data_IF_538498249583
#
_entry.id   IF_538498249583
#
_cell.length_a   1.000
_cell.length_b   1.000
_cell.length_c   1.000
_cell.angle_alpha   90.00
_cell.angle_beta   90.00
_cell.angle_gamma   90.00
#
_symmetry.space_group_name_H-M   'P 1'
#
loop_
_entity.id
_entity.type
_entity.pdbx_description
1 polymer ?
#
# COMPACT_ATOMS: atom_id res chain seq x y z
N UNK A 1 0.73 -23.55 18.24
CA UNK A 1 1.07 -23.91 16.89
C UNK A 1 1.43 -22.46 16.23
N UNK A 2 2.53 -23.08 15.37
CA UNK A 2 3.34 -21.59 14.90
C UNK A 2 2.57 -21.82 13.21
N UNK A 3 2.38 -20.64 12.54
CA UNK A 3 1.64 -20.61 11.53
C UNK A 3 2.59 -21.24 9.94
N UNK A 4 2.32 -22.84 9.83
CA UNK A 4 2.69 -23.04 8.88
C UNK A 4 2.53 -22.57 7.84
N UNK A 5 3.23 -21.67 6.72
CA UNK A 5 3.54 -21.16 5.56
C UNK A 5 3.74 -22.67 4.60
N UNK A 6 3.04 -22.93 3.83
CA UNK A 6 2.81 -23.54 2.81
C UNK A 6 3.46 -22.94 1.86
N UNK A 7 4.75 -23.09 1.40
CA UNK A 7 5.54 -22.37 0.78
C UNK A 7 7.10 -21.74 1.67
N UNK A 8 7.50 -21.97 1.88
CA UNK A 8 9.17 -21.04 2.26
C UNK A 8 8.92 -19.98 1.86
N UNK A 9 8.63 -18.81 2.92
CA UNK A 9 8.66 -17.21 2.72
C UNK A 9 10.08 -16.99 2.36
N UNK A 10 10.03 -17.13 1.25
CA UNK A 10 11.57 -16.22 1.26
C UNK A 10 11.84 -15.00 0.80
N UNK A 11 12.17 -14.73 2.23
CA UNK A 11 12.26 -12.89 2.76
C UNK A 11 12.80 -12.08 2.30
N UNK A 12 14.01 -12.83 1.22
CA UNK A 12 15.29 -12.09 0.75
C UNK A 12 14.36 -11.60 -1.10
N UNK A 13 13.58 -12.98 -1.62
CA UNK A 13 12.85 -12.07 -2.50
C UNK A 13 11.78 -11.44 -2.48
N UNK A 14 11.13 -11.26 -0.85
CA UNK A 14 10.10 -10.40 -0.97
C UNK A 14 10.77 -9.19 -0.50
N UNK A 15 11.82 -8.62 -0.03
CA UNK A 15 12.44 -7.80 0.59
C UNK A 15 12.64 -7.05 -1.02
N UNK A 16 13.66 -7.56 -1.89
CA UNK A 16 13.60 -7.29 -3.24
C UNK A 16 12.64 -6.83 -3.76
N UNK A 17 11.42 -7.21 -3.96
CA UNK A 17 10.22 -7.21 -4.29
C UNK A 17 9.71 -5.52 -4.02
N UNK A 18 9.45 -5.85 -2.73
CA UNK A 18 9.21 -4.22 -2.09
C UNK A 18 10.37 -3.05 -2.41
N UNK A 19 11.46 -3.36 -2.20
CA UNK A 19 12.70 -2.27 -3.01
C UNK A 19 12.27 -2.05 -4.51
N UNK A 20 12.18 -3.13 -5.29
CA UNK A 20 11.18 -2.58 -6.83
C UNK A 20 9.60 -1.77 -6.59
N UNK A 21 8.95 -2.41 -6.03
CA UNK A 21 7.62 -1.44 -5.58
C UNK A 21 8.11 0.06 -5.26
N UNK A 22 8.80 0.25 -4.00
CA UNK A 22 8.82 1.78 -3.11
C UNK A 22 9.56 2.45 -4.97
N UNK A 23 10.94 1.51 -5.86
CA UNK A 23 11.26 2.25 -6.65
C UNK A 23 10.38 2.54 -7.83
N UNK A 24 9.46 1.93 -8.60
CA UNK A 24 8.28 1.93 -9.44
C UNK A 24 7.47 3.24 -8.88
N UNK A 25 7.06 3.09 -7.83
CA UNK A 25 6.21 4.46 -7.44
C UNK A 25 6.73 5.80 -7.47
N UNK A 26 8.04 5.59 -6.99
CA UNK A 26 9.01 7.17 -7.06
C UNK A 26 9.21 7.60 -8.69
N UNK A 27 9.14 6.52 -9.43
CA UNK A 27 8.86 6.35 -11.12
C UNK A 27 8.03 7.19 -11.68
N UNK A 28 6.79 6.26 -11.41
CA UNK A 28 5.48 6.69 -11.74
C UNK A 28 5.00 7.95 -11.53
N UNK A 29 5.40 8.44 -10.04
CA UNK A 29 5.51 10.04 -10.06
C UNK A 29 6.06 10.60 -10.99
N UNK A 30 6.99 10.97 -11.60
CA UNK A 30 7.80 10.94 -12.37
C UNK A 30 7.06 10.76 -13.75
N UNK A 31 6.79 9.80 -14.28
CA UNK A 31 6.32 9.32 -15.14
C UNK A 31 4.82 9.89 -15.71
N UNK A 32 4.02 9.99 -13.88
CA UNK A 32 3.01 10.85 -14.74
C UNK A 32 2.84 12.66 -14.68
N UNK A 33 3.41 13.32 -13.82
CA UNK A 33 4.38 14.30 -14.04
C UNK A 33 4.67 14.65 -15.73
N UNK A 34 5.85 14.13 -15.64
CA UNK A 34 6.64 14.43 -17.17
C UNK A 34 5.96 14.21 -18.26
N UNK A 35 4.93 12.90 -17.96
CA UNK A 35 3.85 12.87 -19.38
C UNK A 35 4.16 11.36 -20.29
N UNK A 36 5.60 11.49 -19.69
CA UNK A 36 5.89 10.19 -20.60
C UNK A 36 6.85 8.62 -19.82
N UNK A 37 6.49 7.19 -20.50
CA UNK A 37 7.04 6.17 -19.66
C UNK A 37 8.72 5.74 -20.44
N UNK A 38 8.97 6.85 -20.53
CA UNK A 38 10.66 6.33 -21.27
C UNK A 38 11.59 6.77 -20.30
N UNK A 39 12.39 5.85 -19.94
CA UNK A 39 13.53 6.35 -18.24
C UNK A 39 14.60 7.26 -19.28
N UNK A 40 14.78 7.31 -20.63
CA UNK A 40 15.65 8.24 -21.46
C UNK A 40 14.86 9.29 -21.35
N UNK A 41 13.60 9.55 -21.73
CA UNK A 41 12.79 10.80 -21.78
C UNK A 41 12.79 11.11 -20.98
N UNK A 42 12.51 11.00 -19.62
CA UNK A 42 12.80 11.15 -18.31
C UNK A 42 14.16 12.04 -17.88
N UNK A 43 15.53 11.60 -18.17
CA UNK A 43 16.62 11.97 -18.09
C UNK A 43 16.51 13.04 -18.57
N UNK A 44 16.41 12.91 -20.32
CA UNK A 44 15.88 14.43 -20.90
C UNK A 44 15.36 15.30 -20.32
N UNK A 45 14.10 15.11 -19.92
CA UNK A 45 12.95 16.32 -19.38
C UNK A 45 13.62 16.64 -17.88
N UNK A 46 14.05 15.61 -17.40
CA UNK A 46 14.28 16.11 -15.68
C UNK A 46 15.48 17.03 -15.33
N UNK A 47 16.94 15.93 -16.06
CA UNK A 47 17.89 16.39 -15.96
C UNK A 47 18.89 16.91 -17.21
N UNK A 48 18.20 17.22 -18.20
CA UNK A 48 18.78 18.00 -19.47
C UNK A 48 19.75 17.23 -19.91
N UNK A 49 19.67 15.88 -19.80
CA UNK A 49 20.68 15.40 -20.92
C UNK A 49 20.09 15.16 -22.58
N UNK A 50 21.13 15.00 -23.41
CA UNK A 50 21.33 14.71 -24.21
C UNK A 50 21.33 13.14 -24.19
N UNK A 51 19.88 13.08 -25.02
CA UNK A 51 19.97 11.69 -25.61
C UNK A 51 20.69 10.72 -25.98
N UNK A 52 21.25 11.72 -27.11
CA UNK A 52 22.67 11.29 -27.98
C UNK A 52 24.05 12.10 -27.61
N UNK A 53 24.84 11.38 -28.30
CA UNK A 53 26.26 11.96 -28.24
C UNK A 53 26.22 12.76 -29.38
N UNK A 54 27.45 13.19 -29.41
CA UNK A 54 27.96 14.14 -30.95
C UNK A 54 28.34 13.05 -32.09
N UNK A 55 28.38 11.64 -32.08
CA UNK A 55 28.54 10.73 -32.77
C UNK A 55 27.18 10.00 -33.18
N UNK A 56 25.84 10.37 -32.31
CA UNK A 56 24.75 9.99 -32.26
C UNK A 56 24.26 8.77 -31.53
N UNK A 57 25.17 8.15 -31.03
CA UNK A 57 25.42 6.94 -30.03
C UNK A 57 24.36 7.54 -28.52
N UNK A 58 23.84 6.38 -28.30
CA UNK A 58 23.19 6.82 -26.88
C UNK A 58 23.35 6.94 -25.87
N UNK A 59 23.43 8.00 -25.29
CA UNK A 59 24.37 8.48 -23.97
C UNK A 59 23.30 7.99 -23.24
N UNK A 60 23.69 6.51 -22.36
CA UNK A 60 23.19 5.29 -21.89
C UNK A 60 23.35 5.72 -20.14
N UNK A 61 22.66 6.95 -19.19
CA UNK A 61 22.37 6.73 -17.98
C UNK A 61 21.34 5.65 -17.79
N UNK A 62 21.25 5.31 -16.58
CA UNK A 62 20.54 3.95 -15.87
C UNK A 62 19.60 4.45 -15.34
N UNK A 63 19.36 5.38 -14.75
CA UNK A 63 19.08 6.47 -13.45
C UNK A 63 17.78 5.81 -13.12
N UNK A 64 16.81 6.27 -13.74
CA UNK A 64 15.51 6.31 -13.78
C UNK A 64 15.40 4.64 -14.16
N UNK A 65 15.75 3.96 -15.11
CA UNK A 65 15.89 2.76 -15.21
C UNK A 65 15.94 1.41 -14.08
N UNK A 66 17.13 2.19 -13.07
CA UNK A 66 17.37 1.18 -12.10
C UNK A 66 16.63 1.87 -11.21
N UNK A 67 15.92 2.68 -10.92
CA UNK A 67 14.45 2.82 -10.11
C UNK A 67 13.21 1.97 -10.49
N UNK A 68 12.79 1.70 -11.34
CA UNK A 68 12.31 0.67 -12.68
C UNK A 68 12.07 -0.66 -11.68
N UNK A 69 13.90 -0.92 -11.51
CA UNK A 69 14.12 -2.02 -11.42
C UNK A 69 14.46 -2.39 -10.10
N UNK A 70 14.01 -1.31 -9.18
CA UNK A 70 14.38 -1.45 -7.72
C UNK A 70 15.79 -1.81 -7.46
N UNK A 71 16.66 -1.43 -8.42
CA UNK A 71 18.29 -1.04 -7.97
C UNK A 71 18.98 -0.04 -7.79
N UNK A 72 17.94 0.78 -7.48
CA UNK A 72 18.31 2.22 -6.91
C UNK A 72 16.98 2.66 -6.45
N UNK A 73 17.19 4.03 -5.41
CA UNK A 73 15.97 4.80 -4.55
C UNK A 73 16.76 6.19 -5.08
N UNK A 74 15.73 7.06 -5.21
CA UNK A 74 15.95 8.54 -5.29
C UNK A 74 16.89 9.14 -3.76
N UNK A 75 18.23 9.42 -4.40
CA UNK A 75 18.94 10.24 -3.21
C UNK A 75 18.50 11.71 -2.94
N UNK A 76 18.91 12.20 -1.91
CA UNK A 76 18.09 13.71 -1.22
C UNK A 76 18.70 14.59 -2.36
N UNK A 77 20.21 14.79 -3.40
CA UNK A 77 20.14 15.39 -3.95
C UNK A 77 19.44 16.19 -5.21
N UNK A 78 18.40 14.15 -5.73
CA UNK A 78 17.84 14.08 -6.79
C UNK A 78 16.70 14.21 -6.44
N UNK A 79 16.24 14.25 -4.92
CA UNK A 79 14.74 14.79 -4.25
C UNK A 79 14.94 16.28 -4.67
N UNK A 80 15.63 17.07 -4.39
CA UNK A 80 15.71 18.51 -4.42
C UNK A 80 15.99 19.15 -5.79
N UNK A 81 16.86 18.20 -6.87
CA UNK A 81 16.49 18.70 -8.22
C UNK A 81 15.11 17.92 -9.07
N UNK A 82 14.84 17.20 -8.65
CA UNK A 82 13.14 17.29 -9.17
C UNK A 82 12.60 17.76 -8.47
N UNK A 83 11.95 18.37 -7.67
CA UNK A 83 11.54 19.45 -6.73
C UNK A 83 11.69 20.79 -7.56
N UNK A 84 12.81 21.01 -7.75
CA UNK A 84 13.04 22.26 -8.03
C UNK A 84 12.54 22.14 -9.64
N UNK A 85 12.81 20.95 -10.64
CA UNK A 85 12.55 21.26 -12.10
C UNK A 85 10.97 21.18 -12.05
N UNK A 86 10.05 20.48 -11.08
CA UNK A 86 8.65 20.39 -11.15
C UNK A 86 8.31 21.33 -10.29
N UNK A 87 9.07 22.07 -9.94
CA UNK A 87 8.45 23.67 -9.22
C UNK A 87 7.44 22.85 -8.09
N UNK A 88 7.70 21.90 -7.36
CA UNK A 88 7.32 21.26 -6.22
C UNK A 88 6.34 20.35 -6.32
N UNK A 89 6.13 20.01 -7.62
CA UNK A 89 4.74 19.17 -8.00
C UNK A 89 5.10 17.89 -7.46
N UNK A 90 6.22 17.01 -8.02
CA UNK A 90 6.97 15.96 -7.33
C UNK A 90 7.84 16.06 -6.39
N UNK A 91 6.74 14.92 -5.17
CA UNK A 91 7.31 14.87 -3.79
C UNK A 91 7.84 13.33 -3.54
N UNK A 92 9.06 13.95 -4.56
CA UNK A 92 10.09 12.25 -4.30
C UNK A 92 10.05 11.31 -3.08
N UNK A 93 10.37 12.70 -1.83
CA UNK A 93 10.49 12.37 -0.48
C UNK A 93 9.32 11.46 0.06
N UNK A 94 7.93 12.09 -0.35
CA UNK A 94 6.71 11.44 0.46
C UNK A 94 6.43 10.12 -0.16
N UNK A 95 6.94 9.97 -1.29
CA UNK A 95 6.60 8.37 -1.81
C UNK A 95 7.66 7.89 -1.65
N UNK A 96 8.85 8.38 -1.41
CA UNK A 96 10.23 6.75 -0.76
C UNK A 96 9.92 6.50 0.59
N UNK A 97 9.74 7.98 0.97
CA UNK A 97 9.32 7.64 2.45
C UNK A 97 8.17 7.15 3.22
N UNK A 98 7.45 7.17 2.48
CA UNK A 98 5.65 6.07 2.55
C UNK A 98 6.05 5.29 4.09
N UNK A 99 5.35 5.28 4.91
CA UNK A 99 5.32 4.36 6.06
C UNK A 99 4.58 3.18 5.31
N UNK A 100 4.38 3.02 4.40
CA UNK A 100 3.64 1.68 3.55
C UNK A 100 4.92 0.81 3.23
N UNK A 101 5.82 0.87 3.20
CA UNK A 101 6.91 0.70 2.77
C UNK A 101 7.55 -0.15 4.49
N UNK A 102 7.41 0.36 5.59
CA UNK A 102 7.74 -0.39 6.87
C UNK A 102 6.53 -1.36 6.93
N UNK A 103 5.20 -0.74 6.42
CA UNK A 103 4.15 -1.78 6.86
C UNK A 103 4.40 -3.36 5.76
N UNK A 104 5.35 -3.44 4.94
CA UNK A 104 4.99 -4.29 4.16
C UNK A 104 6.45 -5.26 4.27
N UNK A 105 7.40 -4.91 5.34
CA UNK A 105 8.40 -5.16 6.31
C UNK A 105 8.32 -7.02 5.96
N UNK A 106 9.05 -7.55 6.42
CA UNK A 106 9.11 -9.13 6.40
C UNK A 106 8.34 -9.31 8.21
N UNK A 107 9.44 -8.52 8.72
CA UNK A 107 9.26 -8.64 10.01
C UNK A 107 7.78 -7.37 10.17
N UNK A 108 6.97 -7.67 11.34
CA UNK A 108 5.88 -6.76 11.57
C UNK A 108 6.85 -5.56 12.75
N UNK A 109 6.30 -4.32 12.60
CA UNK A 109 6.96 -3.36 13.19
C UNK A 109 6.38 -3.55 14.38
N UNK A 110 7.07 -2.88 15.74
CA UNK A 110 7.10 -2.93 16.78
C UNK A 110 5.83 -1.58 17.48
N UNK A 111 4.70 -2.43 17.89
CA UNK A 111 3.52 -1.69 18.16
C UNK A 111 3.39 -0.41 18.73
N UNK A 112 4.54 0.89 19.18
CA UNK A 112 4.49 1.91 19.74
C UNK A 112 4.81 2.84 17.82
N UNK A 113 5.70 1.92 16.95
CA UNK A 113 5.60 2.25 15.54
C UNK A 113 4.57 2.48 15.02
N UNK A 114 3.89 1.53 15.22
CA UNK A 114 1.96 1.05 14.57
C UNK A 114 1.08 2.23 14.79
N UNK A 115 1.36 2.46 15.97
CA UNK A 115 0.76 3.83 16.62
C UNK A 115 0.86 5.18 16.20
N UNK A 116 2.29 5.85 15.68
CA UNK A 116 2.77 6.35 15.34
C UNK A 116 2.28 6.89 14.10
N UNK A 117 2.32 5.65 13.19
CA UNK A 117 1.78 5.60 11.94
C UNK A 117 0.46 6.18 11.71
N UNK A 118 -0.52 5.17 12.74
CA UNK A 118 -2.06 5.69 12.45
C UNK A 118 -2.31 6.84 13.45
N UNK A 119 -1.44 7.63 14.38
CA UNK A 119 -1.79 9.38 14.96
C UNK A 119 -1.26 9.82 13.42
N UNK A 120 -0.50 9.58 12.65
CA UNK A 120 0.06 11.31 11.74
C UNK A 120 -1.22 11.50 10.95
N UNK A 121 -2.26 10.59 10.60
CA UNK A 121 -3.49 11.41 10.03
C UNK A 121 -4.54 12.14 10.68
N UNK A 122 -4.81 13.36 10.64
CA UNK A 122 -5.78 13.69 11.44
C UNK A 122 -7.40 13.36 10.68
N UNK A 123 -7.43 12.86 9.79
CA UNK A 123 -8.52 12.14 8.99
C UNK A 123 -8.83 10.57 9.70
N UNK A 124 -7.72 9.71 9.51
CA UNK A 124 -7.82 8.62 10.52
C UNK A 124 -7.97 8.99 12.16
N UNK A 125 -7.41 9.97 12.54
CA UNK A 125 -7.87 10.34 14.08
C UNK A 125 -9.49 10.72 14.43
N UNK A 126 -10.01 11.08 13.52
CA UNK A 126 -11.57 11.29 13.49
C UNK A 126 -12.05 10.38 13.62
N UNK A 127 -11.89 8.89 13.13
CA UNK A 127 -12.34 7.89 12.78
C UNK A 127 -12.25 7.19 14.13
N UNK A 128 -10.96 6.89 14.43
CA UNK A 128 -10.26 6.31 15.57
C UNK A 128 -10.66 6.65 17.33
N UNK A 129 -10.71 8.25 17.19
CA UNK A 129 -10.19 9.16 18.48
C UNK A 129 -11.95 9.66 19.20
N UNK A 130 -12.73 10.33 18.19
CA UNK A 130 -13.80 11.24 18.52
C UNK A 130 -14.34 10.47 19.86
N UNK A 131 -14.69 9.21 19.77
CA UNK A 131 -15.75 8.59 20.43
C UNK A 131 -14.94 8.36 22.31
N UNK A 132 -13.91 8.74 22.78
CA UNK A 132 -13.24 8.96 24.00
C UNK A 132 -12.33 9.90 24.53
N UNK A 133 -12.51 10.36 25.37
CA UNK A 133 -11.24 11.35 26.27
C UNK A 133 -9.62 10.65 25.68
N UNK A 134 -9.18 10.98 25.31
CA UNK A 134 -7.29 10.63 25.65
C UNK A 134 -7.07 10.41 26.91
N UNK A 135 -7.23 9.14 27.25
CA UNK A 135 -6.92 8.78 28.46
C UNK A 135 -5.14 9.30 28.89
N UNK A 136 -5.36 9.79 29.47
CA UNK A 136 -3.72 10.93 30.22
C UNK A 136 -2.70 10.08 29.65
N UNK A 137 -2.74 8.64 30.02
CA UNK A 137 -1.52 8.00 30.12
C UNK A 137 -1.60 6.29 29.13
N UNK A 138 -1.39 6.12 27.57
CA UNK A 138 -1.21 4.63 27.06
C UNK A 138 -1.36 4.61 25.73
N UNK A 139 -0.82 4.11 24.95
CA UNK A 139 -0.95 3.36 23.83
C UNK A 139 -1.80 2.66 23.56
N UNK A 140 -3.29 2.83 23.90
CA UNK A 140 -4.41 2.23 23.68
C UNK A 140 -4.96 2.49 23.18
N UNK A 141 -4.94 2.31 21.40
CA UNK A 141 -6.29 1.84 20.83
C UNK A 141 -6.96 0.47 21.53
N UNK A 142 -8.23 0.54 21.84
CA UNK A 142 -9.06 -0.54 22.61
C UNK A 142 -8.95 -1.31 21.14
N UNK A 143 -9.12 -3.09 21.46
CA UNK A 143 -9.24 -3.53 20.17
C UNK A 143 -10.30 -3.19 19.08
N UNK A 144 -9.66 -2.72 17.98
CA UNK A 144 -10.31 -2.06 17.17
C UNK A 144 -12.13 -2.33 16.63
N UNK A 145 -12.87 -2.10 17.12
CA UNK A 145 -14.08 -2.22 16.81
C UNK A 145 -14.81 -2.31 15.33
N UNK A 146 -15.75 -2.95 14.52
CA UNK A 146 -15.96 -3.04 13.42
C UNK A 146 -16.46 -1.98 12.20
N UNK A 147 -16.92 -1.05 13.67
CA UNK A 147 -17.25 0.39 13.00
C UNK A 147 -16.23 1.28 12.64
N UNK A 148 -15.13 1.18 13.58
CA UNK A 148 -13.68 1.88 13.28
C UNK A 148 -13.24 1.72 12.14
N UNK A 149 -12.93 0.15 12.16
CA UNK A 149 -12.35 -0.34 10.77
C UNK A 149 -13.63 0.17 9.64
N UNK A 150 -14.30 -0.50 9.46
CA UNK A 150 -15.56 -0.42 8.22
C UNK A 150 -15.59 1.56 8.15
N UNK A 151 -15.52 2.53 8.90
CA UNK A 151 -15.41 4.07 8.74
C UNK A 151 -14.06 4.00 8.24
N UNK A 152 -13.08 3.85 8.45
CA UNK A 152 -11.36 4.00 8.13
C UNK A 152 -11.50 3.56 6.14
N UNK A 153 -12.01 2.69 6.08
CA UNK A 153 -12.32 1.80 4.72
C UNK A 153 -13.21 2.91 4.09
N UNK A 154 -14.33 3.42 4.17
CA UNK A 154 -15.19 4.49 3.92
C UNK A 154 -14.37 6.03 3.45
N UNK A 155 -13.31 6.28 4.17
CA UNK A 155 -12.65 7.30 3.71
C UNK A 155 -12.09 7.28 2.32
N UNK A 156 -11.85 5.78 1.79
CA UNK A 156 -11.18 5.75 0.59
C UNK A 156 -9.97 6.78 -0.15
N UNK A 157 -8.95 6.58 1.23
CA UNK A 157 -8.12 7.63 1.55
C UNK A 157 -6.39 6.79 1.16
N UNK A 158 -5.08 7.16 0.79
CA UNK A 158 -4.23 6.21 1.21
C UNK A 158 -3.78 6.48 2.28
N UNK A 159 -4.23 7.50 3.33
CA UNK A 159 -3.69 7.28 4.64
C UNK A 159 -4.83 6.35 5.52
N UNK A 160 -5.88 6.06 4.70
CA UNK A 160 -6.59 5.13 5.67
C UNK A 160 -6.62 3.76 5.04
N UNK A 161 -6.04 3.39 4.20
CA UNK A 161 -5.66 2.27 3.38
C UNK A 161 -4.10 2.05 4.68
N UNK A 162 -2.87 2.68 4.29
CA UNK A 162 -2.03 2.54 5.26
C UNK A 162 -2.58 2.60 7.43
N UNK A 163 -3.54 3.03 7.53
CA UNK A 163 -3.85 2.95 8.86
C UNK A 163 -4.41 1.51 8.70
N UNK A 164 -5.39 1.17 8.33
CA UNK A 164 -6.12 -0.12 7.92
C UNK A 164 -4.40 -0.99 8.07
N UNK A 165 -3.88 -1.36 7.04
CA UNK A 165 -2.56 -2.15 6.97
C UNK A 165 -1.84 -2.22 8.48
N UNK A 166 -1.67 -1.13 8.79
CA UNK A 166 -1.06 -0.78 10.36
C UNK A 166 -1.85 -1.55 11.58
N UNK A 167 -3.34 -1.54 11.63
CA UNK A 167 -4.11 -2.19 12.53
C UNK A 167 -3.57 -3.63 12.16
N UNK A 168 -3.53 -4.03 11.01
CA UNK A 168 -3.67 -5.20 10.65
C UNK A 168 -2.71 -5.94 11.27
N UNK A 169 -1.55 -5.28 11.29
CA UNK A 169 0.08 -5.26 11.56
C UNK A 169 0.00 -5.67 13.69
N UNK A 170 -1.30 -4.70 14.31
CA UNK A 170 -1.46 -4.64 15.40
C UNK A 170 -2.12 -6.05 16.13
N UNK A 171 -2.98 -6.43 15.04
CA UNK A 171 -3.56 -7.71 15.37
C UNK A 171 -2.34 -9.04 15.13
N UNK A 172 -1.75 -9.11 14.03
CA UNK A 172 -0.62 -9.60 14.09
C UNK A 172 0.24 -10.12 14.75
N UNK A 173 0.79 -8.81 15.74
CA UNK A 173 1.44 -8.86 16.90
C UNK A 173 0.74 -9.19 18.27
N UNK A 174 -0.37 -9.16 18.38
CA UNK A 174 -1.73 -9.62 19.37
C UNK A 174 -1.86 -11.00 18.92
N UNK A 175 -1.01 -12.05 18.30
CA UNK A 175 -1.71 -12.96 17.79
C UNK A 175 -3.39 -13.43 17.85
N UNK A 176 -4.30 -12.20 17.22
CA UNK A 176 -5.61 -11.92 17.32
C UNK A 176 -5.96 -12.20 15.40
N UNK A 177 -6.18 -13.13 15.29
CA UNK A 177 -6.59 -13.41 14.20
C UNK A 177 -8.04 -12.64 13.87
N UNK A 178 -9.01 -12.37 14.35
CA UNK A 178 -9.68 -11.16 13.74
C UNK A 178 -9.45 -9.79 13.92
N UNK A 179 -8.92 -9.63 14.89
CA UNK A 179 -7.78 -8.07 14.31
C UNK A 179 -7.07 -7.93 13.64
N UNK A 180 -6.51 -8.62 12.74
CA UNK A 180 -5.52 -8.65 11.39
C UNK A 180 -6.50 -8.91 10.62
N UNK A 181 -7.46 -9.70 10.40
CA UNK A 181 -8.63 -9.97 9.51
C UNK A 181 -9.40 -8.99 8.74
N UNK A 182 -10.31 -8.14 9.22
CA UNK A 182 -11.44 -7.16 9.20
C UNK A 182 -10.54 -6.05 9.07
N UNK A 183 -9.32 -5.77 9.39
CA UNK A 183 -8.55 -4.65 8.75
C UNK A 183 -7.71 -4.68 7.68
N UNK A 184 -7.63 -6.24 7.44
CA UNK A 184 -6.53 -6.92 6.31
C UNK A 184 -7.79 -6.65 4.76
N UNK A 185 -8.90 -6.70 5.41
CA UNK A 185 -10.15 -7.38 4.27
C UNK A 185 -10.56 -5.79 3.78
N UNK A 186 -10.56 -5.07 4.73
CA UNK A 186 -11.21 -2.98 4.43
C UNK A 186 -9.95 -2.70 3.49
N UNK A 187 -8.33 -3.30 4.25
CA UNK A 187 -7.60 -2.27 2.82
C UNK A 187 -8.08 -3.20 1.52
N UNK A 188 -8.10 -4.61 1.61
CA UNK A 188 -8.23 -4.64 0.15
C UNK A 188 -9.29 -4.29 -0.36
N UNK A 189 -10.29 -3.89 0.30
CA UNK A 189 -11.88 -3.45 -0.65
C UNK A 189 -11.11 -1.90 -0.77
N UNK A 190 -10.76 -0.88 -0.01
CA UNK A 190 -9.91 0.34 -0.36
C UNK A 190 -9.29 0.37 -1.31
N UNK A 191 -8.40 -0.61 -1.80
CA UNK A 191 -7.28 -0.79 -2.60
C UNK A 191 -7.81 -0.04 -3.63
N UNK A 192 -8.60 -0.30 -4.65
CA UNK A 192 -8.73 0.31 -6.16
C UNK A 192 -8.99 1.73 -6.03
N UNK A 193 -9.62 2.35 -4.97
CA UNK A 193 -9.91 3.55 -4.97
C UNK A 193 -8.57 4.34 -4.51
N UNK A 194 -7.66 3.61 -3.61
CA UNK A 194 -6.33 4.19 -3.63
C UNK A 194 -5.45 4.20 -4.65
N UNK A 195 -5.64 3.39 -5.59
CA UNK A 195 -4.79 2.76 -6.69
C UNK A 195 -5.37 4.03 -8.32
N UNK A 196 -7.18 4.15 -8.16
CA UNK A 196 -7.39 4.97 -9.09
C UNK A 196 -6.82 6.97 -8.48
N UNK A 197 -7.16 6.88 -7.06
CA UNK A 197 -6.72 8.15 -6.88
C UNK A 197 -5.29 8.62 -6.70
N UNK A 198 -4.25 7.65 -6.86
CA UNK A 198 -2.58 8.02 -6.85
C UNK A 198 -2.22 7.26 -8.07
N UNK A 199 -1.59 8.38 -9.21
CA UNK A 199 -1.15 7.72 -10.36
C UNK A 199 0.09 6.54 -10.34
N UNK A 200 0.92 7.30 -9.13
CA UNK A 200 2.66 6.73 -8.69
C UNK A 200 2.50 5.20 -8.30
N UNK A 201 1.00 5.24 -7.20
CA UNK A 201 0.33 3.74 -6.78
C UNK A 201 -0.13 3.00 -7.97
N UNK A 202 -0.54 3.92 -8.72
CA UNK A 202 -1.50 2.82 -10.11
C UNK A 202 -0.33 2.22 -10.99
N UNK A 203 1.36 3.36 -10.95
CA UNK A 203 2.54 2.70 -12.01
C UNK A 203 2.98 1.02 -11.26
N UNK A 204 2.48 -0.05 -12.34
CA UNK A 204 2.50 -1.36 -12.36
C UNK A 204 2.32 -1.58 -11.06
N UNK A 205 0.77 -1.23 -10.46
CA UNK A 205 0.59 -1.53 -8.81
C UNK A 205 0.48 -2.93 -8.46
N UNK A 206 0.84 -4.27 -9.63
CA UNK A 206 1.15 -5.56 -9.46
C UNK A 206 1.93 -6.05 -8.59
N UNK A 207 3.19 -5.05 -8.90
CA UNK A 207 4.37 -5.51 -7.80
C UNK A 207 3.34 -5.33 -6.55
N UNK A 208 2.94 -3.76 -6.22
CA UNK A 208 2.59 -3.54 -4.88
C UNK A 208 1.97 -4.72 -4.54
N UNK A 209 0.57 -5.40 -5.06
CA UNK A 209 -0.80 -6.17 -4.91
C UNK A 209 0.20 -7.30 -4.58
N UNK A 210 1.05 -7.80 -4.85
CA UNK A 210 2.37 -9.06 -4.68
C UNK A 210 2.50 -8.78 -3.31
N UNK A 211 3.19 -7.82 -3.26
CA UNK A 211 3.80 -8.01 -2.11
C UNK A 211 3.13 -7.57 -0.92
N UNK A 212 1.86 -7.11 -1.02
CA UNK A 212 0.59 -6.88 -0.03
C UNK A 212 0.13 -8.33 0.20
N UNK A 213 -0.31 -9.18 -0.83
CA UNK A 213 -0.55 -10.25 -0.61
C UNK A 213 0.02 -11.35 0.20
N UNK A 214 1.60 -11.55 0.03
CA UNK A 214 2.18 -11.98 0.70
C UNK A 214 2.59 -11.80 1.99
N UNK A 215 1.71 -10.76 2.83
CA UNK A 215 1.99 -9.89 3.96
C UNK A 215 0.59 -9.96 4.44
N UNK A 216 -0.35 -9.74 3.86
CA UNK A 216 -1.91 -9.74 4.40
C UNK A 216 -2.72 -10.72 3.84
N UNK A 217 -2.44 -10.85 3.06
CA UNK A 217 -4.05 -11.43 2.43
C UNK A 217 -3.78 -13.17 1.91
N UNK A 218 -2.80 -13.51 1.72
CA UNK A 218 -2.28 -15.08 1.82
C UNK A 218 -2.07 -15.80 3.06
N UNK A 219 -2.37 -15.44 4.21
CA UNK A 219 -2.62 -16.05 5.73
C UNK A 219 -3.60 -16.81 5.97
N UNK A 220 -3.23 -17.77 6.05
CA UNK A 220 -4.64 -18.75 6.98
C UNK A 220 -4.65 -18.40 8.72
N UNK A 221 -5.78 -17.66 8.67
CA UNK A 221 -5.84 -17.12 9.92
C UNK A 221 -6.22 -18.38 11.06
N UNK A 222 -5.94 -18.36 12.52
CA UNK A 222 -5.87 -19.18 13.47
C UNK A 222 -7.28 -20.13 13.62
N UNK A 223 -8.60 -19.25 13.18
CA UNK A 223 -9.80 -19.77 12.82
C UNK A 223 -10.01 -20.31 12.04
N UNK A 224 -8.69 -21.11 10.68
CA UNK A 224 -8.83 -22.15 9.65
C UNK A 224 -9.41 -21.32 8.39
N UNK A 225 -10.01 -20.10 8.38
CA UNK A 225 -10.42 -18.95 7.50
C UNK A 225 -9.03 -18.45 6.34
N UNK A 226 -9.61 -18.78 5.27
CA UNK A 226 -8.74 -18.14 4.34
C UNK A 226 -9.41 -16.99 3.52
N UNK A 227 -9.11 -15.58 4.22
CA UNK A 227 -9.33 -15.00 3.27
C UNK A 227 -9.25 -15.09 1.29
N UNK A 228 -10.20 -15.08 0.60
CA UNK A 228 -10.27 -15.05 -1.12
C UNK A 228 -9.89 -13.75 -1.52
N UNK A 229 -8.43 -12.91 -1.77
CA UNK A 229 -8.25 -11.34 -1.89
C UNK A 229 -7.37 -12.03 -3.45
N UNK A 230 -8.24 -12.51 -4.74
CA UNK A 230 -8.28 -12.62 -5.99
C UNK A 230 -7.53 -11.04 -6.71
N UNK A 231 -6.50 -11.22 -7.43
CA UNK A 231 -6.16 -9.76 -8.16
C UNK A 231 -6.49 -9.29 -8.88
N UNK A 232 -7.67 -10.37 -9.79
CA UNK A 232 -8.89 -9.94 -11.12
C UNK A 232 -9.79 -9.35 -10.32
N UNK A 233 -10.00 -9.44 -9.24
CA UNK A 233 -11.25 -8.49 -8.81
C UNK A 233 -10.62 -7.00 -8.27
N UNK A 234 -9.15 -6.65 -7.88
CA UNK A 234 -8.37 -5.51 -7.69
C UNK A 234 -8.34 -4.86 -9.10
N UNK A 235 -8.31 -5.16 -10.44
CA UNK A 235 -8.28 -5.31 -11.86
C UNK A 235 -10.30 -4.60 -12.38
N UNK A 236 -10.51 -5.55 -11.89
CA UNK A 236 -12.15 -5.51 -12.31
C UNK A 236 -12.77 -3.92 -11.99
N UNK A 237 -12.73 -4.31 -10.95
CA UNK A 237 -12.88 -2.46 -9.93
C UNK A 237 -11.95 -1.80 -10.25
N UNK A 238 -10.62 -1.19 -10.78
CA UNK A 238 -10.10 -0.59 -10.96
C UNK A 238 -10.65 0.02 -12.77
N UNK A 239 -10.95 -1.32 -13.16
CA UNK A 239 -11.86 -0.83 -14.76
C UNK A 239 -13.09 -0.50 -14.53
N UNK A 240 -13.87 -0.52 -13.30
CA UNK A 240 -14.73 0.01 -13.39
C UNK A 240 -15.27 1.48 -12.82
N UNK A 241 -14.10 2.07 -12.16
CA UNK A 241 -14.07 3.38 -11.70
C UNK A 241 -13.57 4.12 -12.49
N UNK A 242 -12.32 3.67 -13.69
CA UNK A 242 -11.89 4.16 -14.94
C UNK A 242 -13.10 4.84 -16.03
N UNK A 243 -14.21 3.69 -16.13
CA UNK A 243 -15.42 3.82 -17.20
C UNK A 243 -16.02 5.10 -15.97
N UNK A 244 -16.38 4.70 -14.89
CA UNK A 244 -17.03 5.55 -14.18
C UNK A 244 -16.73 5.72 -12.75
N UNK A 245 -16.05 7.13 -12.69
CA UNK A 245 -15.36 7.42 -11.41
C UNK A 245 -16.79 7.43 -9.94
N UNK A 246 -18.06 7.85 -10.43
CA UNK A 246 -18.98 7.69 -9.47
C UNK A 246 -19.56 6.14 -9.11
N UNK A 247 -19.33 5.17 -9.78
CA UNK A 247 -19.38 4.00 -9.75
C UNK A 247 -19.13 3.03 -8.34
N UNK A 248 -20.30 3.02 -7.65
CA UNK A 248 -20.35 1.87 -6.22
C UNK A 248 -19.79 0.44 -6.50
N UNK A 249 -18.27 0.63 -6.14
CA UNK A 249 -17.80 -0.56 -5.65
C UNK A 249 -18.39 -1.43 -4.67
N UNK A 250 -18.55 -2.87 -4.86
CA UNK A 250 -18.85 -3.72 -4.10
C UNK A 250 -18.40 -4.08 -2.95
N UNK A 251 -19.06 -3.55 -1.63
CA UNK A 251 -17.94 -3.89 -0.59
C UNK A 251 -18.24 -5.80 -0.27
N UNK A 252 -17.12 -5.70 0.08
CA UNK A 252 -16.62 -7.29 0.83
C UNK A 252 -16.85 -7.46 2.22
N UNK A 253 -15.84 -5.87 2.73
CA UNK A 253 -15.95 -5.97 3.54
C UNK A 253 -17.30 -6.04 4.49
N UNK A 254 -17.99 -6.51 5.80
CA UNK A 254 -19.12 -6.15 6.17
C UNK A 254 -20.57 -7.33 5.90
N UNK A 255 -20.08 -7.91 4.75
CA UNK A 255 -21.23 -9.09 4.20
C UNK A 255 -21.14 -9.46 5.67
N UNK A 256 -22.01 -9.97 6.16
CA UNK A 256 -22.64 -11.16 7.14
C UNK A 256 -22.69 -12.74 6.19
N UNK A 257 -22.21 -13.28 6.11
CA UNK A 257 -22.05 -14.79 5.50
C UNK A 257 -23.22 -15.12 6.56
N UNK A 258 -24.42 -15.01 6.21
CA UNK A 258 -25.28 -16.27 7.25
C UNK A 258 -25.04 -17.49 7.10
N UNK A 259 -24.39 -17.96 8.38
CA UNK A 259 -24.22 -19.40 8.18
C UNK A 259 -25.45 -19.91 7.93
N UNK A 260 -26.03 -20.89 7.00
CA UNK A 260 -26.89 -21.78 7.24
C UNK A 260 -26.79 -22.50 8.21
N UNK A 261 -28.30 -22.63 8.80
CA UNK A 261 -28.58 -23.42 9.64
C UNK A 261 -28.02 -24.78 9.28
N UNK A 262 -27.07 -25.03 10.37
CA UNK A 262 -27.08 -26.34 10.20
C UNK A 262 -28.43 -27.48 10.58
N UNK A 263 -29.17 -27.96 9.63
CA UNK A 263 -29.21 -29.22 9.74
C UNK A 263 -29.10 -30.03 10.72
N UNK A 264 -29.34 -30.02 12.13
CA UNK A 264 -28.93 -30.93 13.00
C UNK A 264 -29.84 -32.27 12.09
N UNK A 265 -28.78 -33.65 12.07
CA UNK A 265 -29.28 -34.94 11.77
C UNK A 265 -30.10 -35.37 12.74
N UNK A 266 -31.43 -35.66 12.27
CA UNK A 266 -32.42 -36.28 13.30
C UNK A 266 -31.86 -37.65 14.06
#
# INVERSE_FOLDING_TARGET
MPMTHSDSFDAKAHRDAVKRVRGTVCYGALAHHFGTQSPTLLEARIDGRRPYDELGEKVVSNKYKRWREGKALPSEDTVAHVSNRSAGAVRLDYWRDLPLWELLAVECPPVPRLHRIIEHSASVRHVLLLDGEPERFGYNHSPLDRKNALGLRNLRSLDAFIALLALARKGEQSEDAPQHYLPALCAFDILPYVLYGHSALRYRWEGLFGSLKRIFWNVIYVTGQVGQFPVEEVQARLKALEADPLTSLTQLAGIRIRRAPEELPL
#
